data_IF_785452555975
#
_entry.id   IF_785452555975
#
_cell.length_a   1.000
_cell.length_b   1.000
_cell.length_c   1.000
_cell.angle_alpha   90.00
_cell.angle_beta   90.00
_cell.angle_gamma   90.00
#
_symmetry.space_group_name_H-M   'P 1'
#
loop_
_entity.id
_entity.type
_entity.pdbx_description
1 polymer ?
#
# COMPACT_ATOMS: atom_id res chain seq x y z
N UNK A 1 0.05 8.37 -16.59
CA UNK A 1 -0.84 7.52 -17.48
C UNK A 1 -0.16 6.48 -18.85
N UNK A 2 -0.19 5.46 -19.27
CA UNK A 2 -0.28 5.00 -20.92
C UNK A 2 -1.12 5.37 -21.44
N UNK A 3 -0.82 5.90 -22.84
CA UNK A 3 -2.07 5.62 -23.65
C UNK A 3 -2.47 4.03 -23.70
N UNK A 4 -3.62 3.79 -23.64
CA UNK A 4 -4.24 1.83 -23.66
C UNK A 4 -4.95 2.29 -24.78
N UNK A 5 -5.17 0.81 -25.46
CA UNK A 5 -6.72 0.40 -26.74
C UNK A 5 -6.51 -0.71 -26.66
N UNK A 6 -7.47 -1.33 -27.48
CA UNK A 6 -7.53 -2.39 -28.09
C UNK A 6 -6.57 -3.27 -27.62
N UNK A 7 -6.48 -4.51 -27.21
CA UNK A 7 -5.63 -5.33 -26.72
C UNK A 7 -4.38 -4.85 -25.55
N UNK A 8 -4.80 -3.44 -25.17
CA UNK A 8 -3.86 -3.46 -24.00
C UNK A 8 -3.95 -4.42 -23.03
N UNK A 9 -3.14 -4.39 -22.38
CA UNK A 9 -3.38 -5.11 -21.09
C UNK A 9 -2.56 -4.63 -19.54
N UNK A 10 -3.05 -5.01 -18.12
CA UNK A 10 -2.76 -4.26 -16.90
C UNK A 10 -3.10 -3.27 -16.44
N UNK A 11 -2.53 -2.96 -15.18
CA UNK A 11 -2.87 -1.98 -14.50
C UNK A 11 -3.94 -0.83 -14.64
N UNK A 12 -3.71 -0.63 -15.33
CA UNK A 12 -4.19 1.00 -16.49
C UNK A 12 -5.46 0.63 -16.81
N UNK A 13 -5.06 -0.82 -17.69
CA UNK A 13 -6.94 -1.24 -18.24
C UNK A 13 -8.00 -1.37 -16.85
N UNK A 14 -7.32 -1.90 -15.54
CA UNK A 14 -7.88 -2.15 -15.00
C UNK A 14 -9.02 -1.02 -14.19
N UNK A 15 -7.69 -0.07 -13.88
CA UNK A 15 -7.99 2.02 -13.69
C UNK A 15 -9.14 2.34 -14.68
N UNK A 16 -9.26 1.72 -16.11
CA UNK A 16 -9.97 2.29 -16.90
C UNK A 16 -11.52 1.76 -16.48
N UNK A 17 -11.50 0.53 -16.48
CA UNK A 17 -12.43 -0.51 -16.33
C UNK A 17 -13.16 0.03 -14.97
N UNK A 18 -13.04 0.41 -13.65
CA UNK A 18 -13.07 0.73 -12.30
C UNK A 18 -13.64 2.49 -12.77
N UNK A 19 -13.40 3.38 -13.36
CA UNK A 19 -13.71 4.36 -13.88
C UNK A 19 -14.89 4.16 -14.61
N UNK A 20 -14.75 3.41 -15.56
CA UNK A 20 -16.15 3.48 -16.22
C UNK A 20 -16.78 2.71 -15.04
N UNK A 21 -16.76 1.76 -14.58
CA UNK A 21 -17.68 1.83 -13.27
C UNK A 21 -18.83 2.87 -12.90
N UNK A 22 -17.57 3.92 -12.26
CA UNK A 22 -18.07 5.13 -11.54
C UNK A 22 -19.19 5.73 -12.46
N UNK A 23 -18.44 5.79 -13.49
CA UNK A 23 -19.28 6.18 -14.62
C UNK A 23 -20.89 5.48 -15.28
N UNK A 24 -21.08 4.52 -14.71
CA UNK A 24 -22.34 3.89 -14.35
C UNK A 24 -22.39 2.58 -15.64
N UNK A 25 -21.47 2.74 -16.17
CA UNK A 25 -21.25 1.23 -17.18
C UNK A 25 -20.77 -0.47 -16.40
N UNK A 26 -21.40 -1.09 -16.90
CA UNK A 26 -21.73 -2.57 -16.64
C UNK A 26 -20.29 -3.16 -16.90
N UNK A 27 -19.68 -3.34 -16.46
CA UNK A 27 -18.05 -3.71 -16.90
C UNK A 27 -17.63 -4.59 -16.00
N UNK A 28 -16.95 -5.28 -16.12
CA UNK A 28 -15.77 -6.04 -15.30
C UNK A 28 -14.36 -5.94 -15.19
N UNK A 29 -14.16 -5.99 -14.11
CA UNK A 29 -12.71 -5.55 -14.06
C UNK A 29 -11.96 -6.48 -14.26
N UNK A 30 -11.19 -7.00 -15.67
CA UNK A 30 -10.49 -7.79 -15.84
C UNK A 30 -8.80 -7.60 -15.86
N UNK A 31 -8.66 -6.20 -16.20
CA UNK A 31 -7.27 -5.65 -16.84
C UNK A 31 -6.99 -6.23 -18.25
N UNK A 32 -8.04 -6.48 -18.86
CA UNK A 32 -7.94 -6.69 -20.63
C UNK A 32 -8.64 -5.78 -21.06
N UNK A 33 -8.05 -4.90 -21.89
CA UNK A 33 -9.32 -4.14 -23.25
C UNK A 33 -9.25 -4.51 -24.20
N UNK A 34 -10.49 -5.74 -23.86
CA UNK A 34 -11.50 -6.25 -25.23
C UNK A 34 -12.41 -5.36 -25.54
N UNK A 35 -13.44 -6.07 -26.97
CA UNK A 35 -14.28 -5.46 -27.25
C UNK A 35 -15.81 -4.94 -26.56
N UNK A 36 -16.19 -5.29 -25.09
CA UNK A 36 -16.49 -4.96 -24.29
C UNK A 36 -16.04 -2.99 -23.70
N UNK A 37 -14.64 -3.52 -23.26
CA UNK A 37 -14.20 -1.83 -22.62
C UNK A 37 -13.93 -1.03 -24.21
N UNK A 38 -13.76 -1.80 -25.51
CA UNK A 38 -13.38 -0.89 -26.29
C UNK A 38 -14.80 -0.12 -26.82
N UNK A 39 -16.12 -0.72 -26.39
CA UNK A 39 -17.62 -0.68 -26.82
C UNK A 39 -17.82 0.28 -26.09
N UNK A 40 -17.40 0.80 -24.65
CA UNK A 40 -17.48 1.40 -23.50
C UNK A 40 -16.53 2.91 -23.52
N UNK A 41 -15.11 2.64 -24.09
CA UNK A 41 -14.37 3.78 -23.98
C UNK A 41 -15.50 4.78 -25.51
N UNK A 42 -15.85 4.12 -26.30
CA UNK A 42 -16.21 4.75 -27.09
C UNK A 42 -18.02 5.33 -27.02
N UNK A 43 -18.13 5.05 -26.54
CA UNK A 43 -19.52 5.31 -26.23
C UNK A 43 -19.15 6.73 -24.99
N UNK A 44 -18.38 6.52 -24.18
CA UNK A 44 -18.10 7.43 -23.19
C UNK A 44 -17.49 8.79 -23.99
N UNK A 45 -16.41 8.60 -24.96
CA UNK A 45 -15.86 9.55 -25.58
C UNK A 45 -17.19 10.45 -26.30
N UNK A 46 -17.77 9.52 -27.05
CA UNK A 46 -19.05 10.00 -27.87
C UNK A 46 -19.98 11.01 -26.65
N UNK A 47 -20.10 10.62 -25.54
CA UNK A 47 -21.02 11.33 -24.61
C UNK A 47 -20.01 12.95 -23.78
N UNK A 48 -18.90 12.67 -23.80
CA UNK A 48 -18.04 13.63 -23.62
C UNK A 48 -17.29 14.35 -24.37
N UNK A 49 -18.03 14.65 -25.77
CA UNK A 49 -17.59 15.06 -26.98
C UNK A 49 -15.61 14.81 -27.72
N UNK A 50 -15.54 13.68 -27.31
CA UNK A 50 -13.81 13.96 -27.64
C UNK A 50 -13.80 12.82 -28.69
N UNK A 51 -12.38 12.60 -29.64
CA UNK A 51 -12.72 12.14 -30.20
C UNK A 51 -12.81 10.50 -30.31
N UNK A 52 -13.55 10.17 -30.79
CA UNK A 52 -14.22 8.65 -30.91
C UNK A 52 -13.03 6.96 -31.62
N UNK A 53 -12.22 7.66 -31.05
CA UNK A 53 -11.20 6.19 -31.89
C UNK A 53 -11.03 5.30 -31.10
N UNK A 54 -11.70 4.60 -29.93
CA UNK A 54 -11.26 3.68 -29.01
C UNK A 54 -9.93 4.11 -28.39
N UNK A 55 -9.34 5.21 -28.25
CA UNK A 55 -7.76 5.39 -27.57
C UNK A 55 -8.35 5.83 -26.04
N UNK A 56 -7.91 5.39 -25.33
CA UNK A 56 -7.86 6.18 -23.64
C UNK A 56 -6.43 7.03 -23.47
N UNK A 57 -6.24 8.00 -24.67
CA UNK A 57 -5.20 9.03 -24.74
C UNK A 57 -5.36 10.44 -23.31
N UNK A 58 -4.54 11.33 -23.74
CA UNK A 58 -4.44 12.11 -22.76
C UNK A 58 -6.02 12.89 -22.07
N UNK A 59 -6.93 13.22 -22.89
CA UNK A 59 -7.79 13.82 -23.09
C UNK A 59 -9.12 12.97 -22.93
N UNK A 60 -9.26 11.50 -22.85
CA UNK A 60 -10.13 10.90 -22.56
C UNK A 60 -9.49 10.53 -21.29
N UNK A 61 -8.29 10.00 -20.51
CA UNK A 61 -8.18 10.24 -19.22
C UNK A 61 -8.77 11.59 -18.19
N UNK A 62 -8.28 12.77 -18.82
CA UNK A 62 -8.91 13.98 -18.32
C UNK A 62 -10.33 14.02 -18.05
N UNK A 63 -11.01 13.43 -18.90
CA UNK A 63 -12.84 13.24 -18.88
C UNK A 63 -13.08 12.32 -17.96
N UNK A 64 -12.23 11.25 -17.88
CA UNK A 64 -12.64 10.21 -16.73
C UNK A 64 -12.68 10.32 -15.57
N UNK A 65 -11.20 11.36 -15.38
CA UNK A 65 -10.88 11.35 -13.96
C UNK A 65 -11.45 12.53 -13.24
N UNK A 66 -11.98 12.98 -12.23
CA UNK A 66 -12.32 14.07 -11.40
C UNK A 66 -10.52 14.40 -11.09
N UNK A 67 -9.90 15.60 -10.29
CA UNK A 67 -8.99 15.71 -9.69
C UNK A 67 -8.47 15.26 -9.05
N UNK A 68 -9.38 14.48 -7.93
CA UNK A 68 -9.23 13.95 -6.77
C UNK A 68 -8.95 12.21 -7.15
N UNK A 69 -9.57 11.93 -7.67
CA UNK A 69 -9.17 10.65 -8.59
C UNK A 69 -8.07 10.62 -9.64
N UNK A 70 -7.79 11.87 -9.83
CA UNK A 70 -6.65 11.93 -10.63
C UNK A 70 -5.42 11.82 -9.87
N UNK A 71 -5.40 12.73 -8.59
CA UNK A 71 -4.59 12.51 -7.45
C UNK A 71 -3.98 11.27 -6.86
N UNK A 72 -5.05 10.66 -6.52
CA UNK A 72 -4.84 9.46 -5.73
C UNK A 72 -4.36 8.20 -7.15
N UNK A 73 -4.66 8.16 -7.96
CA UNK A 73 -4.28 7.52 -9.32
C UNK A 73 -2.26 7.82 -9.61
N UNK A 74 -2.20 9.07 -9.13
CA UNK A 74 -1.00 9.24 -9.52
C UNK A 74 0.04 8.87 -8.18
N UNK A 75 -0.77 8.28 -7.30
CA UNK A 75 0.09 7.36 -5.86
C UNK A 75 -0.18 6.35 -5.89
N UNK A 76 -0.54 5.43 -7.01
CA UNK A 76 -0.52 4.35 -6.91
C UNK A 76 1.25 3.68 -7.13
N UNK A 77 1.76 2.51 -6.54
CA UNK A 77 2.88 1.85 -7.05
C UNK A 77 2.41 1.73 -9.11
N UNK A 78 3.53 1.68 -9.34
CA UNK A 78 4.35 1.58 -10.96
C UNK A 78 4.86 0.51 -11.50
N UNK A 79 4.56 -0.25 -12.58
CA UNK A 79 5.51 -0.64 -12.84
C UNK A 79 7.00 -0.65 -12.50
N UNK A 80 7.32 0.45 -13.04
CA UNK A 80 8.88 0.62 -13.27
C UNK A 80 9.19 1.08 -11.30
N UNK A 81 8.30 1.33 -10.78
CA UNK A 81 8.46 1.31 -9.12
C UNK A 81 9.06 -0.46 -8.77
N UNK A 82 8.07 -1.26 -9.60
CA UNK A 82 8.40 -3.24 -9.20
C UNK A 82 9.95 -3.19 -9.85
N UNK A 83 10.02 -2.46 -11.08
CA UNK A 83 11.63 -3.07 -11.81
C UNK A 83 12.69 -2.22 -11.06
N UNK A 84 12.47 -1.01 -10.31
CA UNK A 84 13.60 -0.54 -9.90
C UNK A 84 13.81 -1.03 -8.67
N UNK A 85 12.82 -1.64 -7.89
CA UNK A 85 13.11 -2.34 -6.35
C UNK A 85 13.57 -3.87 -6.69
N UNK A 86 12.96 -4.42 -7.62
CA UNK A 86 13.82 -5.91 -8.22
C UNK A 86 15.55 -5.76 -8.42
N UNK A 87 15.60 -5.13 -9.12
CA UNK A 87 16.67 -4.52 -9.19
C UNK A 87 18.04 -4.31 -8.21
N UNK A 88 17.48 -3.34 -7.20
CA UNK A 88 18.01 -2.99 -6.19
C UNK A 88 18.10 -3.93 -5.30
N UNK A 89 17.23 -4.89 -5.01
CA UNK A 89 17.16 -6.23 -4.45
C UNK A 89 18.12 -7.32 -5.28
N UNK A 90 17.84 -7.65 -6.12
CA UNK A 90 18.77 -8.37 -7.00
C UNK A 90 17.99 -9.47 -7.33
N UNK A 91 16.71 -9.60 -7.31
CA UNK A 91 15.52 -10.61 -7.21
C UNK A 91 14.74 -10.39 -8.44
N UNK A 92 14.03 -11.07 -8.98
CA UNK A 92 12.70 -11.07 -10.06
C UNK A 92 11.48 -10.15 -9.64
N UNK A 93 11.65 -9.28 -10.96
CA UNK A 93 10.08 -8.69 -10.78
C UNK A 93 9.06 -9.06 -10.03
N UNK A 94 8.72 -10.60 -10.86
CA UNK A 94 7.65 -11.01 -10.20
C UNK A 94 7.40 -11.76 -8.66
N UNK A 95 8.93 -11.50 -8.17
CA UNK A 95 8.98 -11.93 -6.89
C UNK A 95 8.53 -10.84 -5.95
N UNK A 96 8.92 -9.37 -6.31
CA UNK A 96 7.96 -8.27 -5.75
C UNK A 96 7.42 -8.05 -5.76
N UNK A 97 6.26 -8.54 -7.03
CA UNK A 97 5.10 -8.19 -7.09
C UNK A 97 3.88 -9.15 -6.11
N UNK A 98 4.82 -10.62 -6.25
CA UNK A 98 4.06 -11.27 -5.20
C UNK A 98 4.11 -11.06 -3.61
N UNK A 99 5.29 -10.42 -2.87
CA UNK A 99 5.53 -10.19 -2.49
C UNK A 99 4.41 -8.64 -1.64
N UNK A 100 4.04 -7.96 -2.92
CA UNK A 100 3.34 -6.95 -2.93
C UNK A 100 1.42 -7.53 -2.75
N UNK A 101 1.46 -8.30 -3.72
CA UNK A 101 0.37 -8.69 -3.79
C UNK A 101 -0.02 -9.48 -2.73
N UNK A 102 0.24 -10.70 -1.56
CA UNK A 102 0.46 -11.09 -0.24
C UNK A 102 0.52 -10.02 0.34
N UNK A 103 1.12 -9.37 0.96
CA UNK A 103 1.92 -8.56 2.43
C UNK A 103 1.06 -7.22 2.15
N UNK A 104 0.58 -6.64 1.03
CA UNK A 104 -0.47 -5.25 1.00
C UNK A 104 -1.60 -5.72 1.45
N UNK A 105 -2.19 -4.42 2.61
CA UNK A 105 -3.52 -4.15 2.66
C UNK A 105 -4.46 -4.04 1.53
N UNK A 106 -3.86 -3.70 0.54
CA UNK A 106 -4.65 -3.52 -0.84
C UNK A 106 -4.46 -2.01 -1.53
N UNK A 107 -5.18 -1.15 -0.62
CA UNK A 107 -4.52 0.30 -0.98
C UNK A 107 -3.54 0.76 0.36
N UNK A 108 -2.79 2.28 0.04
CA UNK A 108 -1.38 2.36 0.46
C UNK A 108 -2.01 3.85 0.98
N UNK A 109 -3.13 4.62 0.78
CA UNK A 109 -3.59 5.44 0.93
C UNK A 109 -5.10 5.84 1.07
N UNK A 110 -5.77 6.44 2.15
CA UNK A 110 -7.26 7.07 2.22
C UNK A 110 -7.75 7.93 1.80
N UNK A 111 -6.33 9.16 0.68
CA UNK A 111 -6.59 10.27 0.62
C UNK A 111 -5.59 10.68 0.40
N UNK A 112 -5.33 11.71 -0.59
CA UNK A 112 -4.12 12.05 -1.29
C UNK A 112 -2.86 12.41 0.46
N UNK A 113 -1.87 12.60 0.25
CA UNK A 113 -0.80 12.78 1.30
C UNK A 113 -1.57 11.90 2.54
N UNK A 114 -2.56 11.26 2.95
CA UNK A 114 -2.59 10.27 3.71
C UNK A 114 -2.88 9.07 3.88
N UNK A 115 -1.55 8.37 4.06
CA UNK A 115 -1.49 6.70 4.05
C UNK A 115 -2.47 5.85 4.67
N UNK A 116 -2.50 4.87 4.50
CA UNK A 116 -3.45 4.11 5.85
C UNK A 116 -2.68 3.69 6.81
N UNK A 117 -3.33 3.78 7.85
CA UNK A 117 -2.60 3.81 9.45
C UNK A 117 -3.51 2.69 10.07
N UNK A 118 -2.71 2.05 11.19
CA UNK A 118 -3.17 1.51 12.12
C UNK A 118 -2.50 2.43 13.54
N UNK A 119 -3.25 2.46 14.61
CA UNK A 119 -2.69 2.88 15.67
C UNK A 119 -2.54 1.61 16.90
N UNK A 120 -1.53 1.66 17.35
CA UNK A 120 -1.10 0.47 18.17
C UNK A 120 -1.30 0.78 19.87
N UNK A 121 -2.05 1.28 20.44
CA UNK A 121 -1.90 1.87 21.63
C UNK A 121 -1.29 0.76 22.69
N UNK A 122 -0.98 -0.26 22.78
CA UNK A 122 -0.03 -0.90 23.23
C UNK A 122 1.45 -0.86 23.37
N UNK A 123 1.72 -0.34 21.74
CA UNK A 123 2.68 -0.37 21.36
C UNK A 123 3.18 1.11 22.06
N UNK A 124 2.07 2.40 22.33
CA UNK A 124 2.40 3.66 22.19
C UNK A 124 2.78 3.53 23.89
N UNK A 125 2.52 2.71 24.79
CA UNK A 125 2.23 2.32 26.22
C UNK A 125 4.05 2.26 26.05
N UNK A 126 4.41 1.27 25.57
CA UNK A 126 6.04 1.06 25.54
C UNK A 126 7.09 1.77 24.96
N UNK A 127 6.49 2.52 23.88
CA UNK A 127 7.35 3.88 23.56
C UNK A 127 7.24 4.76 24.26
N UNK A 128 6.24 5.58 25.43
CA UNK A 128 6.13 6.83 26.09
C UNK A 128 7.28 6.02 27.58
N UNK A 129 7.00 4.54 27.72
CA UNK A 129 7.80 3.65 28.89
C UNK A 129 9.34 4.17 28.68
N UNK A 130 10.04 3.87 27.42
CA UNK A 130 11.53 3.87 27.02
C UNK A 130 11.66 5.04 27.03
N UNK A 131 10.82 6.34 26.61
CA UNK A 131 11.05 7.43 26.88
C UNK A 131 11.14 8.02 28.19
N UNK A 132 10.73 7.26 29.50
CA UNK A 132 10.63 7.79 31.19
C UNK A 132 9.72 8.26 30.95
N UNK A 133 8.49 8.28 30.10
CA UNK A 133 7.11 8.91 30.46
C UNK A 133 6.31 7.71 31.27
N UNK A 134 5.50 7.94 32.08
CA UNK A 134 4.78 6.99 32.77
C UNK A 134 3.38 6.96 31.69
N UNK A 135 3.26 6.21 31.25
CA UNK A 135 1.63 6.32 30.50
C UNK A 135 0.36 6.11 31.75
N UNK A 136 0.41 5.63 32.79
CA UNK A 136 -0.20 5.89 34.01
C UNK A 136 -0.90 7.35 34.35
N UNK A 137 -0.22 8.07 33.84
CA UNK A 137 -0.07 9.75 33.79
C UNK A 137 -1.19 10.69 33.20
N UNK A 138 -1.28 9.67 31.94
CA UNK A 138 -1.94 10.10 30.61
C UNK A 138 -3.02 9.25 30.64
N UNK A 139 -3.73 8.38 31.25
CA UNK A 139 -4.47 7.33 31.29
C UNK A 139 -6.01 8.06 31.39
N UNK A 140 -6.89 9.04 32.06
CA UNK A 140 -7.94 9.27 31.91
C UNK A 140 -8.00 10.38 30.68
N UNK A 141 -9.28 9.63 30.10
CA UNK A 141 -9.60 10.08 28.61
C UNK A 141 -8.81 9.63 27.94
N UNK A 142 -8.57 8.82 27.57
CA UNK A 142 -7.04 8.07 26.83
C UNK A 142 -6.96 6.56 26.72
N UNK A 143 -7.57 6.06 27.69
CA UNK A 143 -8.13 4.65 27.52
C UNK A 143 -8.05 3.65 26.17
N UNK A 144 -8.47 4.31 24.92
CA UNK A 144 -8.67 4.10 24.10
C UNK A 144 -7.24 4.16 22.90
N UNK A 145 -6.76 5.20 23.51
CA UNK A 145 -4.85 5.05 22.90
C UNK A 145 -3.93 4.63 23.76
N UNK A 146 -4.31 4.15 24.66
CA UNK A 146 -3.40 3.78 25.67
C UNK A 146 -3.55 2.93 27.24
N UNK A 147 -3.19 1.67 26.28
CA UNK A 147 -3.38 0.74 26.99
C UNK A 147 -2.19 -0.08 27.07
N UNK A 148 -1.70 -1.20 28.24
CA UNK A 148 -0.91 -2.01 28.22
C UNK A 148 -0.37 -3.54 27.52
N UNK A 149 -2.03 -3.95 26.95
CA UNK A 149 -1.38 -4.88 26.35
C UNK A 149 -2.33 -5.20 24.72
N UNK A 150 -2.16 -5.99 23.78
CA UNK A 150 -2.62 -5.70 22.99
C UNK A 150 -4.08 -5.90 22.76
N UNK A 151 -4.90 -5.48 22.05
CA UNK A 151 -6.33 -5.48 22.06
C UNK A 151 -6.86 -4.81 20.87
N UNK A 152 -7.97 -5.65 20.06
CA UNK A 152 -8.26 -5.01 18.35
C UNK A 152 -9.76 -3.94 19.33
N UNK A 153 -10.35 -4.21 20.35
CA UNK A 153 -11.57 -3.11 20.82
C UNK A 153 -11.36 -1.87 20.40
N UNK A 154 -10.31 -1.36 20.82
CA UNK A 154 -10.16 0.53 19.97
C UNK A 154 -10.03 0.37 18.88
N UNK A 155 -9.42 -0.58 18.17
CA UNK A 155 -9.29 -0.09 16.06
C UNK A 155 -10.75 0.80 15.80
N UNK A 156 -10.34 2.03 15.16
CA UNK A 156 -11.74 2.18 14.52
C UNK A 156 -11.63 1.77 12.55
N UNK A 157 -10.39 1.99 12.22
CA UNK A 157 -9.96 1.93 10.72
C UNK A 157 -10.11 2.86 10.00
N UNK A 158 -9.71 3.22 8.92
CA UNK A 158 -9.96 4.20 7.98
C UNK A 158 -9.09 5.50 9.08
N UNK A 159 -9.96 6.94 8.40
CA UNK A 159 -9.64 8.09 8.76
C UNK A 159 -9.92 8.31 10.45
N UNK A 160 -10.09 7.49 10.78
CA UNK A 160 -10.51 7.69 12.42
C UNK A 160 -9.31 7.38 13.11
N UNK A 161 -8.36 6.45 12.60
CA UNK A 161 -7.03 6.50 13.53
C UNK A 161 -6.30 7.20 13.22
N UNK A 162 -6.80 8.68 12.33
CA UNK A 162 -5.90 9.54 12.85
C UNK A 162 -6.34 10.74 13.64
N UNK A 163 -7.48 10.24 14.00
CA UNK A 163 -7.99 10.98 15.56
C UNK A 163 -7.59 10.30 16.47
N UNK A 164 -7.20 9.33 16.43
CA UNK A 164 -6.13 8.68 17.83
C UNK A 164 -4.87 8.75 17.64
N UNK A 165 -3.75 9.08 16.66
CA UNK A 165 -3.22 9.30 16.52
C UNK A 165 -2.69 10.71 17.10
N UNK A 166 -3.52 11.28 16.46
CA UNK A 166 -3.44 13.36 17.22
C UNK A 166 -3.39 13.26 17.90
N UNK A 167 -4.29 12.49 18.85
CA UNK A 167 -4.62 12.84 20.48
C UNK A 167 -3.21 11.91 20.80
N UNK A 168 -2.87 11.06 20.81
CA UNK A 168 -1.57 10.53 20.57
C UNK A 168 -0.25 11.57 20.72
N UNK A 169 -0.33 12.05 19.90
CA UNK A 169 0.64 13.07 19.90
C UNK A 169 0.88 14.48 20.72
N UNK A 170 -0.77 14.59 21.16
CA UNK A 170 -0.32 15.56 22.04
C UNK A 170 0.14 15.04 23.55
N UNK A 171 0.37 13.64 23.93
CA UNK A 171 1.38 13.39 24.99
C UNK A 171 2.67 13.08 24.88
N UNK A 172 3.18 12.76 23.49
CA UNK A 172 4.36 12.69 23.07
C UNK A 172 4.32 12.52 21.65
N UNK A 173 5.37 13.29 20.14
CA UNK A 173 4.82 13.46 19.16
C UNK A 173 5.90 12.33 18.52
N UNK A 174 6.85 12.14 18.62
CA UNK A 174 7.44 10.78 18.13
C UNK A 174 7.14 9.09 18.92
N UNK A 175 6.64 9.17 20.03
CA UNK A 175 6.57 7.93 20.54
C UNK A 175 4.97 7.82 19.48
N UNK A 176 4.03 8.51 19.39
CA UNK A 176 2.78 8.45 19.26
C UNK A 176 2.66 7.63 17.73
N UNK A 177 4.00 8.66 16.48
CA UNK A 177 4.25 8.29 15.35
C UNK A 177 4.54 7.19 15.14
N UNK A 178 5.86 6.59 16.01
CA UNK A 178 6.61 5.19 16.18
C UNK A 178 5.29 4.09 16.29
N UNK A 179 4.39 4.42 17.09
CA UNK A 179 3.30 3.36 17.72
C UNK A 179 2.20 3.26 16.43
N UNK A 180 2.30 3.76 15.40
CA UNK A 180 1.47 3.48 14.46
C UNK A 180 1.99 2.36 13.31
N UNK A 181 0.98 1.74 12.76
CA UNK A 181 1.67 1.23 11.25
C UNK A 181 1.27 2.06 9.94
N UNK A 182 2.26 2.16 9.01
CA UNK A 182 1.40 3.16 8.25
C UNK A 182 1.92 2.21 6.69
N UNK A 183 0.80 2.96 5.47
CA UNK A 183 1.03 2.72 4.47
C UNK A 183 0.80 1.36 3.76
N UNK A 184 1.01 1.06 2.75
CA UNK A 184 0.54 -0.28 1.90
C UNK A 184 1.04 -1.68 2.47
N UNK A 185 2.21 -1.50 3.10
CA UNK A 185 3.14 -2.63 3.58
C UNK A 185 2.95 -3.04 5.11
N UNK A 186 1.80 -1.74 6.25
CA UNK A 186 1.78 -1.67 7.38
C UNK A 186 2.78 -1.74 8.05
N UNK A 187 4.07 -1.02 7.74
CA UNK A 187 5.17 -1.14 8.42
C UNK A 187 4.92 0.07 9.71
N UNK A 188 5.45 -0.74 10.62
CA UNK A 188 5.23 0.30 12.05
C UNK A 188 6.38 1.54 11.90
N UNK A 189 6.55 2.61 12.56
CA UNK A 189 7.39 3.79 12.44
C UNK A 189 8.12 3.82 13.50
N UNK A 190 8.47 2.64 14.22
CA UNK A 190 9.32 2.68 15.10
C UNK A 190 10.69 1.87 14.09
N UNK A 191 10.23 1.29 12.87
CA UNK A 191 11.25 0.87 12.12
C UNK A 191 11.75 1.43 11.19
N UNK A 192 11.16 2.75 11.64
CA UNK A 192 12.25 3.82 10.45
C UNK A 192 13.88 3.82 9.92
N UNK A 193 14.34 3.68 11.13
CA UNK A 193 15.86 3.39 10.88
C UNK A 193 16.17 1.94 10.23
N UNK A 194 15.49 0.65 10.31
CA UNK A 194 15.68 -0.23 9.40
C UNK A 194 15.00 0.02 7.99
N UNK A 195 14.52 0.98 7.75
CA UNK A 195 14.20 1.18 6.66
C UNK A 195 14.75 2.94 5.88
N UNK A 196 16.44 2.72 6.42
CA UNK A 196 17.13 3.86 5.86
C UNK A 196 16.31 5.33 6.02
N UNK A 197 15.58 5.40 7.35
CA UNK A 197 14.77 6.79 7.46
C UNK A 197 16.22 7.36 8.87
N UNK A 198 16.36 8.93 9.14
CA UNK A 198 17.32 9.38 10.00
C UNK A 198 16.04 9.22 10.80
N UNK A 199 15.14 9.84 11.03
CA UNK A 199 14.13 9.98 11.86
C UNK A 199 12.37 9.78 11.45
N UNK A 200 12.11 9.03 12.26
CA UNK A 200 10.38 8.80 12.01
C UNK A 200 9.86 9.79 11.18
N UNK A 201 10.04 10.72 11.50
CA UNK A 201 9.27 12.19 10.91
C UNK A 201 9.97 12.08 9.01
N UNK A 202 11.17 11.64 8.69
CA UNK A 202 11.31 11.18 7.71
C UNK A 202 10.93 10.02 6.81
N UNK A 203 10.30 8.94 7.39
CA UNK A 203 9.89 7.66 7.22
C UNK A 203 8.33 8.04 6.99
N UNK A 204 7.45 8.88 7.78
CA UNK A 204 6.33 9.55 7.45
C UNK A 204 6.15 10.32 6.37
N UNK A 205 7.21 11.25 6.41
CA UNK A 205 7.34 12.13 4.81
C UNK A 205 7.22 11.22 3.55
N UNK A 206 7.96 10.14 3.83
CA UNK A 206 8.11 9.36 2.53
C UNK A 206 6.82 8.32 2.38
N UNK A 207 6.28 7.78 3.69
CA UNK A 207 5.38 7.04 3.63
C UNK A 207 3.69 8.06 2.97
N UNK A 208 3.94 9.05 2.81
CA UNK A 208 2.79 10.71 2.70
C UNK A 208 3.25 10.64 0.55
N UNK A 209 4.23 10.15 0.61
CA UNK A 209 4.30 10.74 -0.86
C UNK A 209 3.61 9.94 -1.87
N UNK A 210 3.72 8.46 -2.08
CA UNK A 210 3.09 7.64 -3.02
C UNK A 210 3.22 5.93 -2.79
N UNK A 211 2.61 4.93 -3.40
CA UNK A 211 2.95 3.90 -2.98
C UNK A 211 4.38 3.35 -3.75
N UNK A 212 4.78 3.94 -4.28
CA UNK A 212 6.36 3.78 -4.96
C UNK A 212 7.24 3.91 -3.83
N UNK A 213 7.04 4.46 -3.31
CA UNK A 213 7.72 5.03 -1.67
C UNK A 213 7.90 3.93 -0.68
N UNK A 214 6.35 3.62 -0.82
CA UNK A 214 6.08 2.30 0.46
C UNK A 214 6.68 1.38 0.35
N UNK A 215 6.92 1.12 -1.13
CA UNK A 215 7.74 -0.03 -1.70
C UNK A 215 9.30 -0.07 -1.38
N UNK A 216 9.40 1.17 -1.80
CA UNK A 216 11.30 1.68 -1.35
C UNK A 216 11.80 1.33 0.10
N UNK A 217 10.83 1.96 1.03
CA UNK A 217 10.89 1.59 2.54
C UNK A 217 10.98 0.21 2.68
N UNK A 218 9.90 -0.52 1.97
CA UNK A 218 9.82 -2.08 2.56
C UNK A 218 10.96 -2.74 2.24
N UNK A 219 11.48 -2.21 0.64
CA UNK A 219 12.63 -3.08 0.22
C UNK A 219 13.92 -3.03 1.08
N UNK A 220 13.77 -1.66 1.55
CA UNK A 220 15.34 -1.76 3.12
C UNK A 220 15.30 -2.06 4.06
N UNK A 221 13.88 -2.53 4.74
CA UNK A 221 13.30 -2.84 5.25
C UNK A 221 13.84 -4.60 5.22
N UNK A 222 13.44 -5.39 3.89
CA UNK A 222 13.49 -6.26 3.64
C UNK A 222 15.36 -7.00 3.51
N UNK A 223 16.35 -5.93 2.81
CA UNK A 223 17.63 -5.51 2.81
C UNK A 223 18.34 -5.98 4.32
N UNK A 224 17.58 -4.79 5.14
CA UNK A 224 18.36 -4.85 6.38
C UNK A 224 18.26 -5.92 7.46
N UNK A 225 16.80 -6.28 7.53
CA UNK A 225 16.72 -7.47 8.01
C UNK A 225 17.12 -8.84 6.99
N UNK A 226 18.18 -9.15 6.52
CA UNK A 226 18.61 -10.52 5.78
C UNK A 226 17.37 -11.20 5.15
N UNK A 227 16.42 -10.51 4.85
CA UNK A 227 15.66 -11.09 4.44
C UNK A 227 15.11 -11.26 2.56
N UNK A 228 16.51 -10.63 1.59
CA UNK A 228 16.42 -10.67 0.69
C UNK A 228 17.05 -11.97 0.24
N UNK A 229 17.64 -13.13 0.65
CA UNK A 229 18.49 -13.95 0.49
C UNK A 229 16.85 -14.87 0.09
N UNK A 230 16.10 -15.40 1.05
CA UNK A 230 14.71 -16.31 1.16
C UNK A 230 13.93 -15.65 -0.45
N UNK A 231 13.95 -14.55 -0.56
CA UNK A 231 13.07 -14.18 -1.94
C UNK A 231 13.89 -14.35 -3.06
N UNK A 232 15.40 -14.57 -3.27
CA UNK A 232 16.26 -15.41 -3.82
C UNK A 232 15.49 -16.34 -4.37
N UNK A 233 16.07 -17.27 -3.41
CA UNK A 233 15.91 -18.74 -3.33
C UNK A 233 14.30 -18.85 -3.49
N UNK A 234 13.44 -18.23 -3.88
CA UNK A 234 11.95 -18.81 -3.35
C UNK A 234 11.73 -19.63 -2.41
N UNK A 235 12.41 -19.34 -1.49
CA UNK A 235 12.43 -20.30 -0.04
C UNK A 235 10.92 -19.59 0.82
N UNK A 236 9.44 -19.34 0.10
CA UNK A 236 8.63 -19.00 0.73
C UNK A 236 7.98 -18.46 2.03
N UNK A 237 8.47 -19.98 2.53
CA UNK A 237 8.45 -20.84 4.12
C UNK A 237 9.24 -19.89 4.71
N UNK A 238 10.83 -19.52 4.32
CA UNK A 238 11.63 -19.20 5.36
C UNK A 238 11.18 -17.32 5.13
N UNK A 239 10.52 -17.04 4.51
CA UNK A 239 10.42 -15.58 4.16
C UNK A 239 9.04 -15.46 4.75
N UNK A 240 8.38 -16.17 4.85
CA UNK A 240 6.97 -15.79 5.90
C UNK A 240 7.37 -15.94 7.28
N UNK A 241 7.59 -17.00 7.88
CA UNK A 241 8.45 -17.27 9.10
C UNK A 241 9.16 -16.04 9.49
N UNK A 242 9.92 -15.06 8.87
CA UNK A 242 10.55 -14.04 9.21
C UNK A 242 10.04 -13.05 9.29
N UNK A 243 9.10 -12.67 8.26
CA UNK A 243 8.35 -11.54 7.89
C UNK A 243 7.75 -11.44 9.22
N UNK A 244 6.26 -12.49 9.10
CA UNK A 244 5.06 -12.64 9.32
C UNK A 244 4.87 -13.11 10.78
N UNK A 245 6.28 -14.08 11.26
CA UNK A 245 6.40 -14.15 12.30
C UNK A 245 5.89 -15.85 12.34
N UNK A 246 6.00 -16.78 13.54
CA UNK A 246 5.81 -18.16 13.73
C UNK A 246 4.66 -19.04 13.06
N UNK A 247 3.50 -17.96 13.16
CA UNK A 247 1.93 -18.44 13.47
C UNK A 247 1.97 -18.04 11.89
N UNK A 248 2.95 -18.27 10.46
CA UNK A 248 2.84 -17.66 9.32
C UNK A 248 2.18 -19.00 8.09
N UNK A 249 2.18 -20.05 8.97
CA UNK A 249 1.16 -21.15 8.64
C UNK A 249 -0.17 -21.46 8.39
N UNK A 250 -0.74 -20.95 10.04
CA UNK A 250 -2.24 -20.56 9.92
C UNK A 250 -2.97 -19.80 9.05
N UNK A 251 -2.04 -18.99 8.37
CA UNK A 251 -2.29 -17.74 7.56
C UNK A 251 -1.80 -18.41 6.04
N UNK A 252 -1.49 -19.32 5.88
CA UNK A 252 -0.48 -19.71 4.24
C UNK A 252 0.03 -18.89 3.72
N UNK A 253 0.78 -17.99 4.45
CA UNK A 253 1.73 -17.12 3.69
C UNK A 253 2.29 -17.40 2.45
N UNK A 254 3.07 -18.59 3.11
CA UNK A 254 4.09 -19.51 1.93
C UNK A 254 3.39 -19.51 0.40
N UNK A 255 2.70 -20.64 1.04
CA UNK A 255 1.82 -20.81 0.19
C UNK A 255 0.89 -19.84 -1.27
N UNK A 256 0.48 -18.63 -0.48
CA UNK A 256 -0.12 -17.64 -0.81
C UNK A 256 1.10 -16.73 -1.96
N UNK A 257 2.36 -16.26 -1.17
CA UNK A 257 3.41 -16.04 -2.14
C UNK A 257 3.74 -17.12 -3.48
N UNK A 258 3.93 -17.89 -2.92
CA UNK A 258 4.20 -19.00 -4.04
C UNK A 258 3.18 -19.10 -5.74
N UNK A 259 1.52 -18.91 -4.97
CA UNK A 259 1.15 -19.01 -6.47
C UNK A 259 0.56 -17.98 -6.46
N UNK A 260 0.88 -16.33 -5.83
CA UNK A 260 1.21 -14.97 -6.53
C UNK A 260 3.08 -14.99 -7.83
N UNK A 261 3.73 -15.59 -7.25
CA UNK A 261 4.47 -15.51 -7.58
C UNK A 261 4.63 -16.34 -8.98
N UNK A 262 4.00 -17.60 -9.24
CA UNK A 262 3.53 -18.16 -10.73
C UNK A 262 2.75 -17.76 -11.42
N UNK A 263 2.06 -16.56 -10.94
CA UNK A 263 0.74 -16.05 -12.19
C UNK A 263 1.80 -14.52 -11.98
N UNK A 264 2.86 -14.38 -11.92
CA UNK A 264 3.45 -13.27 -12.18
C UNK A 264 4.11 -13.62 -13.19
N UNK A 265 4.84 -14.61 -12.78
CA UNK A 265 5.93 -15.19 -14.31
C UNK A 265 5.37 -15.77 -15.22
N UNK A 266 3.98 -15.79 -15.70
CA UNK A 266 3.24 -16.30 -16.69
C UNK A 266 2.75 -14.89 -16.99
N UNK A 267 2.97 -13.44 -16.75
CA UNK A 267 2.58 -12.34 -17.38
C UNK A 267 4.21 -11.66 -17.99
N UNK A 268 5.44 -12.48 -17.65
CA UNK A 268 6.19 -11.95 -18.49
C UNK A 268 6.99 -12.72 -19.46
#
# INVERSE_FOLDING_TARGET
>A
MQTIRFNSTGDDVRVLQQLLQQWGYDIPVTGYFYELTDKFVRDFQTKHDLDVDGIVGRCTWDALMDSESRAMYAMLVTEADFMRNAEELGIDVAAVMAVKEVESAGKGFLAPNKPVILFEGHIFWSQLMDRGINPEDHLEGNEDILYPKWTKEHYKGGIAEYDRLERAKLIDEEAAVCSASWGLFQIMGFNHKVCDCETVQDFVTAMSENEGRHLDLFASFVRNNSLVQYLRDKDWAGFARRYNGPAYAENRYDEKLSAAYEKFLAWG
#
